data_IF_650263148433
#
_entry.id   IF_650263148433
#
_cell.length_a   1.000
_cell.length_b   1.000
_cell.length_c   1.000
_cell.angle_alpha   90.00
_cell.angle_beta   90.00
_cell.angle_gamma   90.00
#
_symmetry.space_group_name_H-M   'P 1'
#
loop_
_entity.id
_entity.type
_entity.pdbx_description
1 polymer ?
#
# COMPACT_ATOMS: atom_id res chain seq x y z
N UNK A 1 -1.04 37.44 -10.54
CA UNK A 1 -0.98 36.09 -10.16
C UNK A 1 -1.21 34.89 -10.57
N UNK A 2 -1.40 33.88 -11.66
CA UNK A 2 -2.34 33.17 -12.27
C UNK A 2 -1.52 31.92 -11.30
N UNK A 3 -2.95 31.00 -10.78
CA UNK A 3 -2.64 30.05 -10.43
C UNK A 3 -2.94 29.08 -11.24
N UNK A 4 -1.85 28.29 -11.47
CA UNK A 4 -1.36 26.64 -12.08
C UNK A 4 -2.39 26.16 -11.69
N UNK A 5 -3.95 25.64 -12.05
CA UNK A 5 -4.37 24.93 -12.14
C UNK A 5 -4.34 23.78 -12.70
N UNK A 6 -3.60 22.47 -11.54
CA UNK A 6 -3.27 21.36 -11.50
C UNK A 6 -4.33 20.05 -11.00
N UNK A 7 -5.48 20.07 -11.72
CA UNK A 7 -6.61 18.74 -11.57
C UNK A 7 -6.52 18.35 -10.19
N UNK A 8 -7.11 19.74 -9.20
CA UNK A 8 -7.63 19.77 -8.19
C UNK A 8 -8.40 18.54 -7.61
N UNK A 9 -8.48 17.28 -7.33
CA UNK A 9 -9.48 16.19 -6.91
C UNK A 9 -10.22 17.06 -5.70
N UNK A 10 -11.83 17.38 -5.54
CA UNK A 10 -12.39 17.96 -5.21
C UNK A 10 -12.78 16.98 -3.59
N UNK A 11 -11.80 16.83 -2.23
CA UNK A 11 -12.91 15.97 -1.12
C UNK A 11 -13.37 16.34 -0.46
N UNK A 12 -14.29 15.36 -0.08
CA UNK A 12 -14.71 15.83 1.17
C UNK A 12 -14.46 16.28 2.24
N UNK A 13 -14.85 16.75 3.17
CA UNK A 13 -14.01 17.55 4.42
C UNK A 13 -14.24 16.49 5.16
N UNK A 14 -13.22 16.03 6.18
CA UNK A 14 -12.31 16.40 6.42
C UNK A 14 -10.89 16.03 5.59
N UNK A 15 -11.23 15.47 4.65
CA UNK A 15 -10.36 14.35 3.06
C UNK A 15 -9.50 15.44 2.24
N UNK A 16 -8.40 14.99 1.99
CA UNK A 16 -7.41 16.21 1.56
C UNK A 16 -7.10 15.00 0.53
N UNK A 17 -6.53 16.13 -0.86
CA UNK A 17 -6.71 15.43 -2.04
C UNK A 17 -4.98 15.17 -2.03
N UNK A 18 -4.58 13.86 -2.56
CA UNK A 18 -2.72 13.54 -2.87
C UNK A 18 -2.36 12.80 -4.15
N UNK A 19 -1.36 13.14 -4.88
CA UNK A 19 -1.12 12.18 -6.16
C UNK A 19 -0.41 11.42 -5.29
N UNK A 20 -0.95 9.94 -6.07
CA UNK A 20 -0.51 8.56 -6.23
C UNK A 20 0.37 8.19 -7.27
N UNK A 21 1.88 7.89 -7.29
CA UNK A 21 2.56 7.21 -8.07
C UNK A 21 2.30 6.46 -8.91
N UNK A 22 2.60 6.75 -10.69
CA UNK A 22 1.77 5.51 -11.34
C UNK A 22 0.00 5.72 -11.68
N UNK A 23 -0.69 7.02 -11.27
CA UNK A 23 -1.57 7.31 -11.89
C UNK A 23 -1.83 8.78 -12.07
N UNK A 24 -2.56 9.08 -12.92
CA UNK A 24 -3.03 10.28 -13.68
C UNK A 24 -3.54 10.94 -13.07
N UNK A 25 -3.97 10.95 -12.32
CA UNK A 25 -5.46 11.53 -11.15
C UNK A 25 -4.74 11.28 -9.76
N UNK A 26 -5.50 12.66 -8.87
CA UNK A 26 -5.42 12.62 -7.43
C UNK A 26 -6.50 12.08 -6.63
N UNK A 27 -6.59 12.02 -5.60
CA UNK A 27 -7.17 10.93 -4.59
C UNK A 27 -7.38 11.40 -3.66
N UNK A 28 -8.22 11.14 -3.06
CA UNK A 28 -8.94 11.46 -1.51
C UNK A 28 -8.33 10.65 -0.53
N UNK A 29 -7.88 11.30 0.72
CA UNK A 29 -7.52 10.31 1.55
C UNK A 29 -7.89 11.28 3.05
N UNK A 30 -8.23 10.44 4.41
CA UNK A 30 -8.66 10.94 5.25
C UNK A 30 -7.20 11.16 6.38
N UNK A 31 -6.73 12.24 6.90
CA UNK A 31 -5.83 12.08 8.13
C UNK A 31 -4.12 12.71 7.55
N UNK A 32 -3.63 12.50 8.53
CA UNK A 32 -2.14 13.19 8.06
C UNK A 32 -1.10 12.23 6.97
N UNK A 33 -1.15 12.76 5.78
CA UNK A 33 -0.14 12.71 4.39
C UNK A 33 0.77 11.60 4.75
N UNK A 34 0.85 10.90 3.75
CA UNK A 34 2.45 10.15 3.27
C UNK A 34 3.23 10.99 2.58
N UNK A 35 3.87 11.97 3.08
CA UNK A 35 4.64 13.27 2.29
C UNK A 35 5.72 13.66 2.76
N UNK A 36 6.81 13.55 2.29
CA UNK A 36 8.09 14.44 3.29
C UNK A 36 9.11 13.29 3.47
N UNK A 37 8.86 13.54 4.58
CA UNK A 37 9.56 12.53 5.96
C UNK A 37 8.58 11.71 6.97
N UNK A 38 7.35 11.55 6.40
CA UNK A 38 6.28 10.93 7.76
C UNK A 38 6.24 9.62 6.83
N UNK A 39 6.96 8.93 6.77
CA UNK A 39 6.31 7.31 6.89
C UNK A 39 5.16 6.81 7.50
N UNK A 40 4.91 7.04 8.21
CA UNK A 40 3.45 7.01 8.96
C UNK A 40 2.54 7.56 8.44
N UNK A 41 2.37 8.58 7.23
CA UNK A 41 1.61 8.89 6.54
C UNK A 41 0.58 7.97 5.91
N UNK A 42 -0.89 8.45 5.57
CA UNK A 42 -1.91 7.73 5.13
C UNK A 42 -1.88 8.06 3.70
N UNK A 43 -1.99 6.82 2.76
CA UNK A 43 -2.34 6.58 1.48
C UNK A 43 -4.02 6.68 1.06
N UNK A 44 -4.27 7.41 0.01
CA UNK A 44 -6.23 6.68 -0.12
C UNK A 44 -6.28 5.22 -0.23
N UNK A 45 -7.28 4.74 0.42
CA UNK A 45 -7.92 3.69 0.42
C UNK A 45 -8.46 3.67 -1.33
N UNK A 46 -8.98 2.24 -1.56
CA UNK A 46 -9.88 1.62 -2.59
C UNK A 46 -11.09 2.88 -2.82
N UNK A 47 -11.25 3.37 -4.05
CA UNK A 47 -11.92 4.61 -4.33
C UNK A 47 -11.66 4.36 -6.02
N UNK A 48 -12.66 5.13 -6.80
CA UNK A 48 -12.81 5.15 -8.11
C UNK A 48 -11.70 5.55 -8.99
N UNK A 49 -10.85 4.88 -9.51
CA UNK A 49 -9.97 5.55 -10.61
C UNK A 49 -8.24 4.70 -10.01
N UNK A 50 -8.76 4.10 -8.53
CA UNK A 50 -7.82 3.60 -7.30
C UNK A 50 -8.25 2.33 -6.57
N UNK A 51 -8.55 1.10 -7.50
CA UNK A 51 -9.74 0.39 -7.12
C UNK A 51 -9.07 -0.90 -5.55
N UNK A 52 -7.30 -0.79 -5.71
CA UNK A 52 -7.16 -1.46 -4.82
C UNK A 52 -6.36 -0.37 -3.43
N UNK A 53 -6.34 0.88 -3.92
CA UNK A 53 -6.10 1.78 -2.87
C UNK A 53 -4.14 2.34 -3.15
N UNK A 54 -3.75 2.57 -2.34
CA UNK A 54 -2.28 2.90 -2.46
C UNK A 54 -1.21 2.70 -0.99
N UNK A 55 -0.49 2.51 -1.08
CA UNK A 55 0.62 2.31 0.26
C UNK A 55 1.61 3.56 0.08
N UNK A 56 1.93 3.67 1.27
CA UNK A 56 3.21 4.54 2.01
C UNK A 56 4.31 4.08 1.69
N UNK A 57 5.79 4.56 0.75
CA UNK A 57 6.71 3.99 0.18
C UNK A 57 7.31 5.29 0.08
N UNK A 58 8.60 5.21 0.09
CA UNK A 58 9.94 5.86 -0.97
C UNK A 58 9.96 6.15 -1.89
N UNK A 59 9.84 7.60 -2.33
CA UNK A 59 9.69 7.73 -3.79
C UNK A 59 11.31 7.41 -4.59
N UNK A 60 11.29 7.79 -6.15
CA UNK A 60 12.81 7.99 -6.78
C UNK A 60 13.87 9.18 -6.15
N UNK A 61 13.22 10.18 -5.47
CA UNK A 61 13.06 11.76 -4.86
C UNK A 61 13.87 11.30 -3.52
N UNK A 62 13.71 10.29 -3.15
CA UNK A 62 14.32 10.27 -1.28
C UNK A 62 12.83 10.44 -0.26
N UNK A 63 12.12 10.95 -0.58
CA UNK A 63 10.60 11.22 0.32
C UNK A 63 10.08 10.42 -0.07
N UNK A 64 8.87 10.34 1.27
CA UNK A 64 7.83 9.36 1.10
C UNK A 64 6.63 9.80 0.55
N UNK A 65 5.93 9.19 -0.21
CA UNK A 65 4.57 9.48 -1.02
C UNK A 65 4.11 8.38 -1.35
N UNK A 66 2.85 8.04 -1.96
CA UNK A 66 1.81 7.15 -1.90
C UNK A 66 1.90 6.22 -3.73
N UNK A 67 1.76 5.23 -3.42
CA UNK A 67 2.21 4.38 -4.88
C UNK A 67 1.01 3.76 -4.98
N UNK A 68 0.58 3.41 -6.24
CA UNK A 68 -1.05 2.72 -6.62
C UNK A 68 -0.83 1.00 -6.12
N UNK A 69 -1.09 0.70 -5.41
CA UNK A 69 -1.99 -0.83 -5.57
C UNK A 69 -2.43 -1.24 -6.86
N UNK A 70 -1.63 -2.43 -7.51
CA UNK A 70 -1.98 -3.01 -9.37
C UNK A 70 -2.28 -4.11 -8.83
N UNK A 71 -2.86 -5.19 -9.28
CA UNK A 71 -3.07 -6.37 -9.65
C UNK A 71 -2.21 -6.31 -10.77
N UNK A 72 -0.87 -7.17 -11.01
CA UNK A 72 -0.15 -6.68 -12.28
C UNK A 72 -0.92 -8.00 -13.07
N UNK A 73 -1.12 -7.31 -14.39
CA UNK A 73 -0.87 -8.76 -15.52
C UNK A 73 0.35 -9.09 -15.54
N UNK A 74 0.88 -10.44 -15.82
CA UNK A 74 2.26 -11.16 -16.23
C UNK A 74 2.91 -10.03 -16.96
N UNK A 75 4.00 -9.37 -17.01
CA UNK A 75 5.13 -8.87 -17.76
C UNK A 75 5.74 -9.97 -18.04
N UNK A 76 5.91 -10.29 -19.62
CA UNK A 76 6.65 -11.06 -20.04
C UNK A 76 8.09 -10.87 -19.77
N UNK A 77 8.59 -11.69 -18.96
CA UNK A 77 9.88 -11.25 -18.37
C UNK A 77 10.46 -11.87 -19.88
N UNK A 78 11.91 -11.11 -20.33
CA UNK A 78 13.02 -11.82 -20.70
C UNK A 78 14.00 -12.35 -19.51
N UNK A 79 14.24 -13.69 -19.61
CA UNK A 79 15.15 -14.69 -19.00
C UNK A 79 16.37 -14.09 -18.44
N UNK A 80 16.50 -12.64 -18.21
CA UNK A 80 18.44 -12.33 -18.18
C UNK A 80 18.60 -11.57 -16.48
N UNK A 81 17.44 -10.84 -16.02
CA UNK A 81 17.48 -9.81 -15.11
C UNK A 81 16.87 -10.50 -13.88
N UNK A 82 17.21 -12.17 -13.49
CA UNK A 82 16.97 -13.06 -12.46
C UNK A 82 17.46 -12.45 -11.19
N UNK A 83 16.96 -11.54 -10.48
CA UNK A 83 17.20 -11.14 -8.62
C UNK A 83 16.42 -10.48 -8.33
N UNK A 84 15.59 -10.93 -8.30
CA UNK A 84 14.00 -9.74 -7.33
C UNK A 84 13.02 -10.92 -7.93
N UNK A 85 12.36 -12.17 -7.64
CA UNK A 85 10.58 -12.13 -7.78
C UNK A 85 9.88 -11.64 -7.20
N UNK A 86 9.37 -10.61 -7.86
CA UNK A 86 8.72 -9.84 -7.04
C UNK A 86 7.38 -11.11 -6.62
N UNK A 87 7.19 -11.56 -5.51
CA UNK A 87 5.96 -12.62 -4.75
C UNK A 87 4.91 -11.90 -5.35
N UNK A 88 4.54 -12.33 -6.20
CA UNK A 88 2.77 -12.70 -6.68
C UNK A 88 1.79 -12.10 -5.44
N UNK A 89 0.63 -11.33 -5.71
CA UNK A 89 0.47 -11.06 -4.84
C UNK A 89 -1.18 -12.08 -4.60
N UNK A 90 -1.34 -12.22 -3.21
CA UNK A 90 -2.27 -13.51 -3.20
C UNK A 90 -3.66 -12.77 -3.70
N UNK A 91 -4.32 -14.04 -4.08
CA UNK A 91 -5.99 -13.54 -4.13
C UNK A 91 -6.52 -13.76 -2.74
N UNK A 92 -6.97 -12.21 -2.23
CA UNK A 92 -7.50 -12.08 -0.94
C UNK A 92 -8.73 -12.01 -1.15
N UNK A 93 -9.85 -12.22 -2.47
CA UNK A 93 -10.93 -11.91 -2.93
C UNK A 93 -11.96 -13.41 -2.38
N UNK A 94 -11.18 -14.18 -1.51
CA UNK A 94 -11.94 -15.16 -0.93
C UNK A 94 -12.89 -15.18 0.64
N UNK A 95 -12.81 -14.12 0.49
CA UNK A 95 -13.53 -13.84 2.00
C UNK A 95 -13.74 -12.35 2.14
N UNK A 96 -14.89 -11.48 2.44
CA UNK A 96 -15.22 -10.08 2.51
C UNK A 96 -13.59 -9.49 3.64
N UNK A 97 -13.06 -8.22 3.12
CA UNK A 97 -12.48 -7.49 3.74
C UNK A 97 -11.14 -8.24 3.90
N UNK A 98 -10.44 -8.95 3.35
CA UNK A 98 -8.84 -9.40 2.99
C UNK A 98 -8.44 -7.95 2.06
N UNK A 99 -7.35 -8.37 2.57
CA UNK A 99 -5.78 -7.63 1.49
C UNK A 99 -5.02 -8.09 1.22
N UNK A 100 -4.16 -7.93 0.37
CA UNK A 100 -2.71 -8.51 0.65
C UNK A 100 -2.15 -7.88 1.28
N UNK A 101 -1.03 -8.39 1.95
CA UNK A 101 0.30 -7.81 2.85
C UNK A 101 1.39 -8.61 3.10
N UNK A 102 2.54 -6.97 2.92
CA UNK A 102 3.59 -8.04 2.98
C UNK A 102 4.12 -8.69 4.45
N UNK A 103 4.53 -9.81 4.35
CA UNK A 103 5.08 -10.30 5.65
C UNK A 103 6.37 -10.46 5.32
N UNK A 104 7.44 -10.18 6.24
CA UNK A 104 8.50 -10.13 6.01
C UNK A 104 9.87 -11.49 6.19
N UNK A 105 10.70 -11.70 5.40
CA UNK A 105 11.02 -12.70 4.88
C UNK A 105 9.84 -13.81 4.44
N UNK A 106 8.76 -13.69 4.00
CA UNK A 106 7.67 -14.29 3.44
C UNK A 106 7.33 -13.69 2.27
N UNK A 107 6.95 -13.21 1.73
CA UNK A 107 6.30 -12.26 0.67
C UNK A 107 4.65 -11.85 1.50
N UNK A 108 4.29 -12.43 0.21
CA UNK A 108 2.67 -11.27 0.01
C UNK A 108 1.76 -12.59 0.80
N UNK A 109 0.72 -11.97 1.84
CA UNK A 109 -0.08 -12.88 2.16
C UNK A 109 -1.56 -11.91 2.23
N UNK A 110 -2.81 -12.77 2.85
CA UNK A 110 -3.76 -12.41 3.20
C UNK A 110 -4.03 -11.62 4.66
N UNK A 111 -4.01 -10.22 5.26
CA UNK A 111 -5.09 -10.17 6.16
C UNK A 111 -6.50 -9.56 5.86
N UNK A 112 -6.53 -9.42 7.30
CA UNK A 112 -8.00 -8.66 7.83
C UNK A 112 -7.68 -7.13 7.59
N UNK A 113 -8.63 -6.52 6.79
CA UNK A 113 -8.96 -5.08 7.20
C UNK A 113 -8.81 -4.31 8.42
N UNK A 114 -8.03 -3.07 8.90
CA UNK A 114 -7.27 -2.73 8.38
C UNK A 114 -6.18 -3.48 8.03
N UNK A 115 -5.13 -3.64 7.08
CA UNK A 115 -3.66 -4.49 7.38
C UNK A 115 -3.16 -3.63 7.65
N UNK A 116 -1.87 -4.14 8.09
CA UNK A 116 -0.22 -3.50 8.40
C UNK A 116 0.30 -3.76 7.57
N UNK A 117 0.05 -2.04 6.78
CA UNK A 117 0.39 -1.18 6.03
C UNK A 117 0.88 0.17 6.20
N UNK A 118 1.31 0.83 7.36
CA UNK A 118 1.85 1.81 7.15
C UNK A 118 0.88 2.25 8.55
N UNK A 119 0.09 1.12 9.29
CA UNK A 119 -0.56 1.78 10.92
C UNK A 119 0.11 0.23 11.74
N UNK A 120 0.54 0.83 13.10
CA UNK A 120 0.83 -0.09 13.94
C UNK A 120 -0.74 -1.21 14.30
N UNK A 121 -1.54 -0.33 14.16
CA UNK A 121 -2.95 -1.07 14.57
C UNK A 121 -3.65 -2.02 13.32
N UNK A 122 -2.63 -2.21 11.89
CA UNK A 122 -3.36 -2.86 11.20
C UNK A 122 -2.63 -4.27 11.31
N UNK A 123 -3.78 -5.64 10.94
CA UNK A 123 -3.77 -6.71 10.91
C UNK A 123 -2.99 -7.39 10.23
N UNK A 124 -2.25 -8.56 10.66
CA UNK A 124 -1.87 -9.55 10.11
C UNK A 124 -2.40 -10.82 9.42
N UNK A 125 -1.55 -11.54 8.37
CA UNK A 125 -2.33 -12.46 8.27
C UNK A 125 -2.62 -13.44 9.41
N UNK A 126 -3.61 -14.13 9.27
CA UNK A 126 -4.70 -14.98 10.62
C UNK A 126 -4.38 -16.13 9.57
N UNK A 127 -3.32 -16.87 10.17
CA UNK A 127 -3.21 -18.61 9.64
C UNK A 127 -3.86 -19.46 9.66
N UNK A 128 -4.68 -19.66 7.80
CA UNK A 128 -5.41 -20.33 7.70
C UNK A 128 -5.05 -22.09 7.93
N UNK A 129 -3.77 -22.21 8.40
CA UNK A 129 -3.17 -23.50 8.59
C UNK A 129 -2.13 -23.36 10.15
N UNK A 130 -2.68 -23.41 11.17
CA UNK A 130 -1.81 -24.41 12.14
C UNK A 130 -0.34 -24.18 12.36
N UNK A 131 0.58 -22.81 11.91
CA UNK A 131 1.27 -22.37 13.05
C UNK A 131 0.60 -21.18 13.98
N UNK A 132 1.37 -21.88 14.86
CA UNK A 132 1.10 -21.29 16.41
C UNK A 132 2.48 -20.02 16.44
N UNK A 133 2.12 -19.17 15.07
CA UNK A 133 3.21 -18.10 15.20
C UNK A 133 2.37 -17.12 14.76
N UNK A 134 2.24 -15.90 15.68
CA UNK A 134 1.43 -14.81 15.76
C UNK A 134 1.97 -13.82 15.15
N UNK A 135 1.71 -13.68 13.55
CA UNK A 135 2.03 -12.44 13.14
C UNK A 135 1.86 -10.96 13.50
N UNK A 136 3.19 -10.09 14.00
CA UNK A 136 2.74 -9.30 14.16
C UNK A 136 3.25 -8.05 13.63
N UNK A 137 2.34 -6.65 13.49
CA UNK A 137 2.49 -5.64 12.79
C UNK A 137 4.13 -4.99 13.49
N UNK A 138 4.82 -4.89 13.06
CA UNK A 138 6.12 -3.78 13.52
C UNK A 138 6.71 -3.11 12.37
N UNK A 139 7.59 -1.84 12.84
CA UNK A 139 8.03 -0.97 11.79
C UNK A 139 9.44 -1.74 11.68
N UNK A 140 9.87 -2.15 10.19
CA UNK A 140 10.72 -2.42 10.13
C UNK A 140 11.91 -2.16 8.42
N UNK A 141 12.66 -1.54 8.43
CA UNK A 141 12.96 -1.26 7.13
C UNK A 141 12.64 0.28 6.32
N UNK A 142 11.97 1.34 7.35
CA UNK A 142 11.24 1.75 7.40
C UNK A 142 9.72 1.81 7.00
N UNK A 143 9.21 0.84 6.96
CA UNK A 143 7.44 0.64 7.13
C UNK A 143 6.92 -0.54 7.89
N UNK A 144 6.03 -0.18 7.76
CA UNK A 144 5.15 -1.27 8.65
C UNK A 144 4.81 -2.53 8.58
N UNK A 145 5.41 -3.45 8.52
CA UNK A 145 5.35 -4.91 7.57
C UNK A 145 5.10 -5.89 8.91
N UNK A 146 4.42 -7.31 8.45
CA UNK A 146 4.43 -8.06 9.41
C UNK A 146 5.67 -8.79 9.86
N UNK A 147 5.76 -9.23 10.90
CA UNK A 147 6.76 -10.04 11.12
C UNK A 147 6.82 -11.13 12.20
N UNK A 148 6.93 -12.66 12.23
CA UNK A 148 7.15 -13.38 12.84
C UNK A 148 7.51 -12.90 14.68
#
# INVERSE_FOLDING_TARGET
MNPVVVGATICASPMQPISVLESDQDFCVDGPICVGDSSLGKCPGPQEGLEFGAFCGKLSSGVYGCHKLTLLPPQTLRIEDARLEAAEAPNCTILPNLAPVNVKDIGMLCAQLPICAGNVNGNCPVTLTKLEETYRCEFVDNAYQCVL
#
